data_IF_245425839553
#
_entry.id   IF_245425839553
#
_cell.length_a   1.000
_cell.length_b   1.000
_cell.length_c   1.000
_cell.angle_alpha   90.00
_cell.angle_beta   90.00
_cell.angle_gamma   90.00
#
_symmetry.space_group_name_H-M   'P 1'
#
loop_
_entity.id
_entity.type
_entity.pdbx_description
1 polymer ?
#
# COMPACT_ATOMS: atom_id res chain seq x y z
N UNK A 1 40.12 21.16 -0.85
CA UNK A 1 40.18 19.85 -0.85
C UNK A 1 39.23 19.32 0.24
N UNK A 2 39.08 20.50 1.42
CA UNK A 2 38.15 20.70 2.55
C UNK A 2 36.31 20.77 1.95
N UNK A 3 36.26 21.64 1.29
CA UNK A 3 35.45 22.01 -0.08
C UNK A 3 34.61 21.27 -0.54
N UNK A 4 35.68 20.64 -1.10
CA UNK A 4 34.76 19.00 -2.12
C UNK A 4 34.29 18.09 -1.29
N UNK A 5 34.62 17.60 -0.01
CA UNK A 5 34.97 16.81 1.25
C UNK A 5 33.42 16.86 1.87
N UNK A 6 33.25 18.08 2.02
CA UNK A 6 32.01 18.88 2.94
C UNK A 6 30.66 18.81 1.85
N UNK A 7 31.02 19.41 0.49
CA UNK A 7 30.17 19.01 -0.49
C UNK A 7 29.77 17.80 -1.30
N UNK A 8 30.41 16.72 -0.92
CA UNK A 8 30.15 14.85 -1.47
C UNK A 8 29.57 14.48 0.02
N UNK A 9 29.82 14.62 1.29
CA UNK A 9 29.41 13.79 2.44
C UNK A 9 28.00 14.85 2.44
N UNK A 10 27.45 16.30 2.11
CA UNK A 10 26.58 16.64 2.26
C UNK A 10 25.37 15.68 1.31
N UNK A 11 25.91 15.83 0.07
CA UNK A 11 25.18 15.66 -1.14
C UNK A 11 24.85 13.81 -1.07
N UNK A 12 25.77 13.34 -0.24
CA UNK A 12 25.56 11.61 0.26
C UNK A 12 24.56 11.69 1.68
N UNK A 13 24.57 12.32 2.01
CA UNK A 13 23.54 12.52 3.10
C UNK A 13 22.00 12.88 2.69
N UNK A 14 21.96 13.59 1.54
CA UNK A 14 20.44 13.97 1.01
C UNK A 14 20.23 12.70 0.40
N UNK A 15 21.07 11.79 -0.44
CA UNK A 15 20.66 10.80 -1.16
C UNK A 15 20.26 10.03 -0.20
N UNK A 16 20.97 9.56 0.95
CA UNK A 16 20.76 9.02 2.61
C UNK A 16 18.87 9.08 2.57
N UNK A 17 18.88 9.77 2.83
CA UNK A 17 17.86 10.92 3.51
C UNK A 17 16.55 10.77 2.26
N UNK A 18 16.87 11.13 1.23
CA UNK A 18 16.03 10.77 0.23
C UNK A 18 15.68 9.27 0.07
N UNK A 19 16.23 8.36 0.22
CA UNK A 19 16.14 6.65 -0.31
C UNK A 19 15.04 6.28 1.11
N UNK A 20 15.45 6.97 2.25
CA UNK A 20 14.73 6.34 3.37
C UNK A 20 13.44 7.13 3.10
N UNK A 21 13.09 8.31 2.63
CA UNK A 21 11.74 9.04 2.43
C UNK A 21 10.76 8.27 1.45
N UNK A 22 11.91 7.86 0.36
CA UNK A 22 11.36 6.70 -0.92
C UNK A 22 10.87 5.75 -0.23
N UNK A 23 11.87 4.74 0.47
CA UNK A 23 11.45 3.23 1.18
C UNK A 23 9.92 3.35 2.09
N UNK A 24 9.78 5.07 2.80
CA UNK A 24 8.68 5.13 3.83
C UNK A 24 7.49 4.97 3.13
N UNK A 25 7.80 6.10 2.07
CA UNK A 25 6.56 6.46 0.99
C UNK A 25 5.94 4.96 -0.22
N UNK A 26 6.84 3.99 0.06
CA UNK A 26 6.59 3.19 -1.17
C UNK A 26 6.15 2.07 0.05
N UNK A 27 6.66 2.16 1.32
CA UNK A 27 5.51 1.22 2.35
C UNK A 27 4.25 1.35 2.69
N UNK A 28 4.42 2.77 2.81
CA UNK A 28 3.06 3.73 2.72
C UNK A 28 1.55 3.31 1.94
N UNK A 29 2.35 3.36 0.56
CA UNK A 29 1.45 2.82 -0.73
C UNK A 29 1.09 1.80 -0.36
N UNK A 30 2.10 0.71 -0.11
CA UNK A 30 1.53 -0.41 -0.65
C UNK A 30 0.70 -0.92 0.64
N UNK A 31 0.50 -0.39 1.93
CA UNK A 31 -0.10 -0.65 3.07
C UNK A 31 -1.67 -0.27 2.41
N UNK A 32 -1.55 1.41 2.08
CA UNK A 32 -3.10 2.11 1.45
C UNK A 32 -3.44 0.82 0.08
N UNK A 33 -2.92 0.45 -0.31
CA UNK A 33 -3.36 0.08 -1.73
C UNK A 33 -3.67 -1.32 -1.20
N UNK A 34 -2.90 -2.04 -0.26
CA UNK A 34 -3.51 -3.66 0.27
C UNK A 34 -4.69 -3.14 0.91
N UNK A 35 -5.04 -2.25 1.68
CA UNK A 35 -6.09 -2.05 2.35
C UNK A 35 -7.73 -1.70 1.75
N UNK A 36 -7.22 -0.96 0.67
CA UNK A 36 -8.02 -0.54 -0.22
C UNK A 36 -8.62 -1.69 -0.89
N UNK A 37 -7.63 -2.90 -1.34
CA UNK A 37 -7.90 -3.91 -1.99
C UNK A 37 -8.87 -4.93 -0.66
N UNK A 38 -8.38 -4.95 0.01
CA UNK A 38 -9.08 -5.69 1.40
C UNK A 38 -10.39 -5.73 1.85
N UNK A 39 -10.58 -3.99 1.68
CA UNK A 39 -12.33 -3.42 2.25
C UNK A 39 -13.20 -3.56 0.74
N UNK A 40 -12.52 -3.78 -0.53
CA UNK A 40 -13.14 -3.81 -1.65
C UNK A 40 -13.74 -5.37 -1.47
N UNK A 41 -12.50 -6.07 -1.42
CA UNK A 41 -12.75 -7.44 -1.03
C UNK A 41 -14.16 -7.84 -0.17
N UNK A 42 -14.03 -7.61 1.25
CA UNK A 42 -15.15 -7.65 1.94
C UNK A 42 -15.69 -7.32 1.48
N UNK A 43 -16.34 -5.59 1.23
CA UNK A 43 -17.78 -5.29 0.39
C UNK A 43 -18.40 -6.34 -0.53
N UNK A 44 -17.71 -7.10 -1.16
CA UNK A 44 -17.56 -7.44 -2.54
C UNK A 44 -18.45 -9.18 -2.05
N UNK A 45 -17.87 -9.78 -1.07
CA UNK A 45 -18.10 -11.17 -0.31
C UNK A 45 -19.09 -10.89 0.59
N UNK A 46 -19.08 -9.45 1.51
CA UNK A 46 -20.45 -9.53 2.53
C UNK A 46 -21.89 -9.01 1.07
N UNK A 47 -21.94 -8.27 0.15
CA UNK A 47 -23.09 -8.41 -0.86
C UNK A 47 -23.15 -9.68 -1.19
N UNK A 48 -22.55 -10.76 -1.82
CA UNK A 48 -22.45 -11.73 -2.40
C UNK A 48 -22.91 -12.65 -1.30
N UNK A 49 -22.49 -12.37 -0.59
CA UNK A 49 -23.28 -13.55 1.06
C UNK A 49 -24.80 -12.93 1.36
N UNK A 50 -25.09 -11.41 0.96
CA UNK A 50 -26.34 -11.43 1.57
C UNK A 50 -27.40 -11.33 0.64
N UNK A 51 -26.74 -11.44 -0.89
CA UNK A 51 -27.87 -11.72 -2.40
C UNK A 51 -28.04 -13.05 -2.22
N UNK A 52 -26.56 -14.28 -1.47
CA UNK A 52 -27.19 -15.78 -1.50
C UNK A 52 -28.02 -15.88 -0.35
N UNK A 53 -28.21 -15.11 1.07
CA UNK A 53 -29.00 -15.61 2.00
C UNK A 53 -30.76 -15.07 1.47
N UNK A 54 -30.39 -13.44 0.63
CA UNK A 54 -31.85 -13.11 0.26
C UNK A 54 -32.42 -14.02 -0.41
N UNK A 55 -32.29 -14.81 -1.52
CA UNK A 55 -32.47 -15.68 -2.55
C UNK A 55 -32.79 -17.18 -1.63
N UNK A 56 -32.05 -17.28 -0.50
CA UNK A 56 -32.37 -18.73 0.01
C UNK A 56 -33.20 -18.27 1.14
N UNK A 57 -33.58 -17.54 1.08
CA UNK A 57 -35.13 -16.99 2.49
C UNK A 57 -36.26 -16.79 1.85
N UNK A 58 -36.35 -16.40 0.43
CA UNK A 58 -37.82 -15.83 -0.43
C UNK A 58 -38.45 -15.12 0.21
N UNK A 59 -38.39 -14.82 1.28
CA UNK A 59 -39.35 -13.19 1.77
C UNK A 59 -38.65 -12.22 1.61
N UNK A 60 -39.20 -11.14 1.46
CA UNK A 60 -38.73 -9.54 1.63
C UNK A 60 -39.03 -9.11 3.76
N UNK A 61 -39.87 -9.63 3.37
CA UNK A 61 -40.08 -9.03 5.44
C UNK A 61 -41.23 -9.98 6.05
N UNK A 62 -41.03 -9.62 7.34
CA UNK A 62 -41.52 -11.12 8.31
C UNK A 62 -43.28 -10.28 8.40
N UNK A 63 -44.13 -9.91 7.60
CA UNK A 63 -45.14 -9.90 7.71
C UNK A 63 -45.61 -10.89 6.28
N UNK A 64 -44.85 -10.64 5.34
CA UNK A 64 -45.13 -11.85 4.58
C UNK A 64 -44.91 -13.18 5.06
N UNK A 65 -44.08 -13.43 5.78
CA UNK A 65 -44.08 -14.69 6.17
C UNK A 65 -45.50 -15.17 7.51
N UNK A 66 -45.66 -14.16 7.90
CA UNK A 66 -47.18 -13.85 9.02
C UNK A 66 -47.87 -14.17 8.47
N UNK A 67 -48.84 -13.68 7.20
CA UNK A 67 -49.45 -13.39 5.63
C UNK A 67 -49.98 -14.84 5.36
N UNK A 68 -48.36 -15.88 5.22
CA UNK A 68 -48.82 -17.15 4.85
C UNK A 68 -48.85 -17.84 5.82
N UNK A 69 -48.32 -18.00 6.98
CA UNK A 69 -49.04 -18.42 8.16
C UNK A 69 -49.83 -18.45 8.38
N UNK A 70 -50.70 -17.82 8.28
CA UNK A 70 -51.68 -17.06 8.33
C UNK A 70 -53.28 -17.97 7.73
N UNK A 71 -52.62 -17.79 5.63
CA UNK A 71 -53.35 -18.64 4.86
C UNK A 71 -53.39 -20.07 5.46
N UNK A 72 -52.30 -20.62 5.65
CA UNK A 72 -52.19 -21.79 5.67
C UNK A 72 -53.09 -22.48 6.96
N UNK A 73 -52.87 -21.55 8.21
CA UNK A 73 -53.55 -22.11 9.31
C UNK A 73 -55.47 -22.13 9.16
N UNK A 74 -55.81 -20.76 7.70
CA UNK A 74 -56.93 -20.06 7.70
C UNK A 74 -57.27 -21.74 7.03
N UNK A 75 -57.02 -22.35 5.73
CA UNK A 75 -56.77 -23.54 5.33
C UNK A 75 -56.89 -25.16 5.76
N UNK A 76 -56.49 -25.25 7.06
CA UNK A 76 -56.01 -26.19 7.66
C UNK A 76 -57.60 -25.89 8.76
N UNK A 77 -58.12 -25.10 9.11
CA UNK A 77 -59.74 -24.59 9.76
C UNK A 77 -60.94 -24.35 9.01
N UNK A 78 -60.53 -24.23 7.77
CA UNK A 78 -61.54 -24.54 6.59
C UNK A 78 -61.63 -25.54 5.62
N UNK A 79 -60.83 -25.86 5.37
CA UNK A 79 -60.34 -27.25 4.46
C UNK A 79 -60.47 -28.93 4.82
N UNK A 80 -61.21 -29.68 4.66
CA UNK A 80 -61.28 -31.20 4.87
C UNK A 80 -60.16 -31.40 4.34
N UNK A 81 -58.93 -32.11 5.40
CA UNK A 81 -57.63 -32.39 4.60
C UNK A 81 -57.80 -33.46 5.12
N UNK A 82 -56.97 -34.75 4.43
CA UNK A 82 -56.38 -36.13 5.11
C UNK A 82 -55.33 -35.90 5.54
N UNK A 83 -55.05 -36.67 7.06
CA UNK A 83 -53.84 -36.07 7.54
C UNK A 83 -52.15 -36.45 6.98
N UNK A 84 -52.43 -36.73 5.82
CA UNK A 84 -51.13 -36.48 5.63
C UNK A 84 -50.77 -35.24 5.14
N UNK A 85 -51.44 -34.63 4.64
CA UNK A 85 -51.54 -33.06 4.12
C UNK A 85 -51.54 -32.32 5.30
N UNK A 86 -52.42 -32.48 6.59
CA UNK A 86 -52.27 -31.91 7.59
C UNK A 86 -50.85 -31.65 8.14
N UNK A 87 -50.37 -32.75 8.30
CA UNK A 87 -49.00 -33.03 8.94
C UNK A 87 -47.96 -32.33 8.20
N UNK A 88 -48.12 -32.16 6.53
CA UNK A 88 -47.17 -31.40 5.85
C UNK A 88 -47.21 -30.09 5.71
N UNK A 89 -48.85 -29.13 6.16
CA UNK A 89 -48.90 -27.87 6.25
C UNK A 89 -48.23 -27.66 8.11
N UNK A 90 -48.84 -28.18 8.66
CA UNK A 90 -47.95 -28.16 10.12
C UNK A 90 -46.61 -28.26 9.94
N UNK A 91 -45.68 -28.90 9.47
CA UNK A 91 -44.23 -29.01 8.49
C UNK A 91 -43.64 -27.60 8.19
N UNK A 92 -44.77 -26.85 6.89
CA UNK A 92 -44.47 -26.02 7.06
C UNK A 92 -44.38 -24.73 7.30
N UNK A 93 -45.78 -24.89 8.41
CA UNK A 93 -45.76 -23.75 9.51
C UNK A 93 -44.39 -23.47 10.38
N UNK A 94 -44.19 -24.45 10.89
CA UNK A 94 -43.02 -24.79 11.49
C UNK A 94 -41.25 -23.93 10.83
N UNK A 95 -41.42 -24.53 9.57
CA UNK A 95 -40.44 -23.89 8.75
C UNK A 95 -40.56 -22.52 8.55
N UNK A 96 -41.68 -21.60 8.01
CA UNK A 96 -41.73 -20.37 8.07
C UNK A 96 -41.87 -19.72 9.71
N UNK A 97 -42.22 -20.09 10.49
CA UNK A 97 -41.34 -19.95 11.90
C UNK A 97 -40.25 -19.83 12.57
N UNK A 98 -39.66 -20.82 11.69
CA UNK A 98 -37.62 -20.75 11.89
C UNK A 98 -36.82 -19.70 10.51
N UNK A 99 -37.95 -19.41 9.72
CA UNK A 99 -37.19 -18.38 8.61
C UNK A 99 -37.35 -17.24 9.05
N UNK A 100 -38.19 -16.82 9.88
CA UNK A 100 -38.13 -15.52 10.24
C UNK A 100 -37.25 -14.96 11.09
N UNK A 101 -36.59 -15.58 12.68
CA UNK A 101 -35.26 -15.02 13.00
C UNK A 101 -34.69 -15.06 12.13
N UNK A 102 -33.92 -15.73 10.69
CA UNK A 102 -33.14 -15.60 9.65
C UNK A 102 -33.13 -14.20 9.18
N UNK A 103 -34.47 -13.79 8.77
CA UNK A 103 -34.33 -13.09 8.30
C UNK A 103 -34.29 -11.83 9.09
N UNK A 104 -34.48 -11.59 10.02
CA UNK A 104 -34.25 -10.74 11.46
C UNK A 104 -32.65 -10.60 11.30
N UNK A 105 -32.26 -11.70 11.56
CA UNK A 105 -30.81 -12.01 11.03
C UNK A 105 -30.22 -10.65 9.85
N UNK A 106 -30.75 -11.43 8.66
CA UNK A 106 -30.21 -10.71 7.49
C UNK A 106 -30.60 -9.11 7.01
N UNK A 107 -31.65 -8.98 7.74
CA UNK A 107 -31.84 -7.10 8.17
C UNK A 107 -30.86 -6.57 8.72
N UNK A 108 -30.59 -6.96 10.25
CA UNK A 108 -29.43 -6.63 10.51
C UNK A 108 -28.20 -6.57 10.26
N UNK A 109 -27.90 -7.61 9.22
CA UNK A 109 -26.52 -7.74 8.19
C UNK A 109 -26.47 -6.68 7.40
N UNK A 110 -27.52 -6.36 6.74
CA UNK A 110 -27.77 -5.57 5.69
C UNK A 110 -27.67 -4.23 6.09
N UNK A 111 -28.46 -3.75 7.12
CA UNK A 111 -27.79 -2.76 7.70
C UNK A 111 -26.89 -2.37 7.79
N UNK A 112 -26.02 -3.26 8.98
CA UNK A 112 -24.17 -3.35 8.73
C UNK A 112 -23.66 -2.91 7.91
N UNK A 113 -24.27 -3.81 6.38
CA UNK A 113 -23.23 -3.70 5.50
C UNK A 113 -23.44 -2.21 4.97
N UNK A 114 -24.84 -1.57 4.65
CA UNK A 114 -24.58 -0.46 4.43
C UNK A 114 -23.74 0.41 4.87
N UNK A 115 -23.16 0.28 6.00
CA UNK A 115 -22.12 0.71 6.58
C UNK A 115 -20.88 0.80 5.83
N UNK A 116 -20.42 -0.12 5.47
CA UNK A 116 -19.73 -0.61 3.94
C UNK A 116 -19.82 -0.62 3.00
N UNK A 117 -20.61 0.19 2.89
CA UNK A 117 -20.76 1.00 0.99
C UNK A 117 -18.87 1.26 0.62
N UNK A 118 -18.67 0.50 -0.25
CA UNK A 118 -17.54 0.65 -1.24
C UNK A 118 -17.34 2.52 -1.80
N UNK A 119 -18.12 2.97 -0.83
CA UNK A 119 -18.13 4.39 -1.41
C UNK A 119 -17.07 4.80 -0.49
N UNK A 120 -17.02 3.86 0.82
CA UNK A 120 -15.87 4.53 1.64
C UNK A 120 -14.40 4.67 1.39
N UNK A 121 -14.02 4.23 0.03
CA UNK A 121 -12.79 4.16 -0.26
C UNK A 121 -12.50 4.77 -1.14
N UNK A 122 -12.82 6.13 -1.29
CA UNK A 122 -13.29 7.21 -2.06
C UNK A 122 -11.32 7.82 -1.20
N UNK A 123 -11.50 8.14 0.21
CA UNK A 123 -10.48 8.61 0.53
C UNK A 123 -9.37 8.07 0.58
N UNK A 124 -9.50 6.98 0.89
CA UNK A 124 -7.95 5.92 0.79
C UNK A 124 -7.72 6.08 -0.97
N UNK A 125 -8.20 6.05 -1.28
CA UNK A 125 -7.51 6.36 -3.36
C UNK A 125 -6.99 7.83 -3.51
N UNK A 126 -7.89 8.75 -2.91
CA UNK A 126 -6.98 10.17 -2.97
C UNK A 126 -5.62 10.32 -1.88
N UNK A 127 -5.93 9.50 -1.19
CA UNK A 127 -4.17 9.87 -0.51
C UNK A 127 -3.24 8.34 -1.21
N UNK A 128 -3.87 7.83 -1.74
CA UNK A 128 -2.97 6.81 -2.64
C UNK A 128 -2.71 7.45 -4.00
N UNK A 129 -3.50 8.57 -4.45
CA UNK A 129 -2.39 9.47 -5.80
C UNK A 129 -1.64 10.11 -5.16
N UNK A 130 -2.30 11.10 -3.98
CA UNK A 130 -1.04 12.03 -3.23
C UNK A 130 0.20 11.18 -2.78
N UNK A 131 -0.18 9.90 -2.19
CA UNK A 131 1.48 9.15 -1.78
C UNK A 131 2.32 8.83 -3.14
N UNK A 132 1.58 8.12 -4.58
CA UNK A 132 2.36 8.18 -5.59
C UNK A 132 3.04 9.80 -5.80
N UNK A 133 2.58 10.92 -6.02
CA UNK A 133 2.64 12.21 -6.62
C UNK A 133 4.37 12.83 -5.56
N UNK A 134 4.01 12.00 -4.44
CA UNK A 134 5.14 12.51 -3.24
C UNK A 134 6.01 11.80 -3.82
N UNK A 135 5.81 10.06 -4.12
CA UNK A 135 6.90 9.27 -4.41
C UNK A 135 7.69 9.68 -5.53
N UNK A 136 6.96 10.35 -6.84
CA UNK A 136 7.53 10.14 -8.09
C UNK A 136 8.45 11.59 -7.93
N UNK A 137 8.08 12.50 -7.14
CA UNK A 137 9.12 13.92 -6.84
C UNK A 137 10.36 13.90 -5.61
N UNK A 138 9.38 12.69 -4.93
CA UNK A 138 11.12 12.22 -4.17
C UNK A 138 11.76 11.61 -4.77
N UNK A 139 11.54 10.65 -5.79
CA UNK A 139 12.24 9.71 -6.67
C UNK A 139 13.41 10.58 -7.49
N UNK A 140 12.61 11.88 -8.13
CA UNK A 140 12.86 12.80 -9.14
C UNK A 140 13.95 13.63 -8.34
N UNK A 141 13.84 13.95 -7.39
CA UNK A 141 14.66 14.66 -6.36
C UNK A 141 16.15 13.94 -6.09
N UNK A 142 16.24 12.47 -5.61
CA UNK A 142 16.72 11.58 -5.58
C UNK A 142 18.12 11.30 -6.93
N UNK A 143 17.18 11.45 -7.87
CA UNK A 143 17.94 11.19 -9.06
C UNK A 143 18.92 12.54 -9.56
N UNK A 144 18.10 13.76 -9.40
CA UNK A 144 19.01 14.64 -9.26
C UNK A 144 20.16 14.80 -8.51
N UNK A 145 20.00 14.85 -7.19
CA UNK A 145 21.29 14.48 -5.83
C UNK A 145 21.88 13.87 -6.88
N UNK A 146 21.86 12.48 -6.97
CA UNK A 146 23.03 11.48 -8.13
C UNK A 146 23.64 12.08 -9.11
N UNK A 147 22.76 12.50 -9.79
CA UNK A 147 23.50 13.33 -11.11
C UNK A 147 24.35 14.33 -10.37
N UNK A 148 23.92 15.26 -9.13
CA UNK A 148 25.05 16.70 -8.97
C UNK A 148 26.62 15.98 -8.19
N UNK A 149 26.43 14.53 -7.56
CA UNK A 149 27.20 14.16 -7.09
C UNK A 149 28.44 13.57 -7.91
N UNK A 150 27.59 12.65 -8.86
CA UNK A 150 28.36 12.59 -10.00
C UNK A 150 29.49 13.19 -10.79
N UNK A 151 28.73 14.74 -11.23
CA UNK A 151 29.41 15.70 -11.60
C UNK A 151 30.32 16.24 -10.89
N UNK A 152 30.09 16.53 -9.48
CA UNK A 152 31.09 16.60 -8.46
C UNK A 152 32.17 15.69 -8.67
N UNK A 153 31.79 14.17 -8.39
CA UNK A 153 33.03 13.38 -8.66
C UNK A 153 34.09 13.38 -9.86
N UNK A 154 33.28 13.40 -11.14
CA UNK A 154 33.94 13.58 -12.46
C UNK A 154 34.68 14.83 -12.43
N UNK A 155 34.42 15.80 -11.88
CA UNK A 155 34.61 17.53 -12.15
C UNK A 155 36.18 16.83 -11.14
N UNK A 156 36.03 16.23 -10.05
CA UNK A 156 37.15 16.52 -9.20
C UNK A 156 38.22 15.48 -9.57
N UNK A 157 37.22 13.89 -10.32
CA UNK A 157 38.77 13.11 -11.21
C UNK A 157 39.37 14.35 -12.28
N UNK A 158 38.87 14.31 -12.97
CA UNK A 158 39.35 15.34 -14.35
C UNK A 158 40.63 16.43 -13.64
N UNK A 159 40.61 17.37 -12.63
CA UNK A 159 41.12 17.96 -11.85
C UNK A 159 42.29 17.24 -11.04
N UNK A 160 42.50 15.84 -10.98
CA UNK A 160 43.13 15.01 -10.79
C UNK A 160 44.11 14.08 -11.84
N UNK A 161 43.59 14.37 -12.98
CA UNK A 161 43.97 13.63 -14.45
C UNK A 161 45.59 14.27 -14.19
N UNK A 162 46.49 13.53 -14.48
CA UNK A 162 47.72 13.90 -14.49
C UNK A 162 48.56 14.46 -13.62
N UNK A 163 48.25 14.70 -12.32
CA UNK A 163 48.36 15.21 -11.08
C UNK A 163 49.47 14.26 -10.77
N UNK A 164 49.55 13.32 -10.86
CA UNK A 164 50.01 11.68 -10.36
C UNK A 164 51.56 12.19 -11.36
N UNK A 165 51.55 12.46 -12.71
CA UNK A 165 52.85 12.49 -13.48
C UNK A 165 53.49 13.57 -12.77
N UNK A 166 52.81 14.83 -12.16
CA UNK A 166 53.42 16.00 -11.94
C UNK A 166 54.18 15.68 -10.44
N UNK A 167 53.64 14.73 -9.78
CA UNK A 167 54.11 14.59 -8.30
C UNK A 167 55.30 13.67 -8.52
N UNK A 168 55.46 12.80 -9.62
CA UNK A 168 56.36 12.20 -9.69
C UNK A 168 57.89 12.69 -10.28
N UNK A 169 57.16 13.85 -11.31
CA UNK A 169 58.26 14.52 -11.87
C UNK A 169 58.81 15.49 -10.96
N UNK A 170 58.26 16.12 -9.86
CA UNK A 170 58.45 16.79 -8.87
C UNK A 170 59.78 16.06 -7.45
N UNK A 171 59.06 14.84 -7.45
CA UNK A 171 60.06 13.74 -7.10
C UNK A 171 61.31 13.52 -7.81
N UNK A 172 61.68 13.43 -8.52
CA UNK A 172 62.79 12.96 -9.49
C UNK A 172 63.30 14.43 -9.51
N UNK A 173 63.02 15.75 -9.90
CA UNK A 173 63.45 16.57 -9.53
C UNK A 173 64.02 16.98 -8.56
N UNK A 174 63.66 16.55 -7.08
CA UNK A 174 63.57 16.84 -5.62
C UNK A 174 64.50 16.35 -5.54
N UNK A 175 65.06 14.83 -5.54
CA UNK A 175 66.17 14.06 -5.54
C UNK A 175 67.53 14.46 -6.44
N UNK A 176 67.26 15.20 -7.55
CA UNK A 176 68.02 15.38 -8.32
C UNK A 176 68.81 16.77 -7.79
N UNK A 177 67.50 17.47 -7.37
CA UNK A 177 68.58 18.87 -6.83
C UNK A 177 69.12 18.82 -5.38
N UNK A 178 68.70 17.76 -4.58
CA UNK A 178 69.17 17.28 -3.14
C UNK A 178 70.75 16.49 -3.55
N UNK A 179 70.99 16.17 -5.05
CA UNK A 179 72.28 14.99 -4.89
C UNK A 179 72.94 16.18 -5.26
N UNK A 180 72.87 17.30 -6.23
CA UNK A 180 73.28 18.17 -6.39
C UNK A 180 74.24 18.74 -5.28
N UNK A 181 72.66 19.51 -4.42
CA UNK A 181 73.67 20.12 -3.17
C UNK A 181 74.41 19.08 -2.38
N UNK A 182 73.99 17.67 -2.19
CA UNK A 182 75.65 16.74 -1.58
C UNK A 182 76.88 17.31 -1.93
N UNK A 183 76.56 17.12 -3.40
CA UNK A 183 77.67 17.24 -4.28
C UNK A 183 78.64 18.41 -4.30
N UNK A 184 77.77 19.73 -4.23
CA UNK A 184 77.80 20.80 -4.02
C UNK A 184 78.80 20.91 -2.58
N UNK A 185 78.46 20.23 -1.48
CA UNK A 185 78.78 20.48 -0.02
C UNK A 185 80.36 19.80 0.14
N UNK A 186 80.05 18.61 -0.29
CA UNK A 186 81.50 17.66 -0.65
C UNK A 186 83.03 18.53 -1.12
N UNK A 187 82.24 19.44 -2.71
CA UNK A 187 83.41 19.93 -3.14
C UNK A 187 83.51 21.49 -2.14
N UNK A 188 83.21 21.85 -1.31
CA UNK A 188 83.12 23.30 -0.37
C UNK A 188 83.89 22.73 0.91
N UNK A 189 83.82 21.28 1.64
CA UNK A 189 84.45 20.83 2.57
C UNK A 189 85.78 20.08 2.09
#
# INVERSE_FOLDING_TARGET
>A
KEEFLRKRDLLKQQMDEQQKLVSDLETKRSKTQDGIHAKQTEGRQLRAELSSMQKKLGFSTEDQIDDKIADIEYRMHTESLDLKKEKELMKQISELKQTKPQLKKFDAMKTASGEYDTTNVGPLKANLEDIKTNLNSARDERRKLHEQYSKLMDGRRKAMEGMSDIFEAREKLNKEIRAKYGQIKELRD
#
